data_IF_713749564519
#
_entry.id   IF_713749564519
#
_cell.length_a   1.000
_cell.length_b   1.000
_cell.length_c   1.000
_cell.angle_alpha   90.00
_cell.angle_beta   90.00
_cell.angle_gamma   90.00
#
_symmetry.space_group_name_H-M   'P 1'
#
loop_
_entity.id
_entity.type
_entity.pdbx_description
1 polymer ?
#
# COMPACT_ATOMS: atom_id res chain seq x y z
N UNK A 1 -22.88 17.47 20.04
CA UNK A 1 -21.51 16.14 20.20
C UNK A 1 -20.76 17.22 20.64
N UNK A 2 -20.04 16.75 21.19
CA UNK A 2 -18.86 17.19 21.85
C UNK A 2 -17.58 17.54 20.98
N UNK A 3 -16.93 18.37 20.56
CA UNK A 3 -15.85 19.12 20.19
C UNK A 3 -14.43 18.13 19.77
N UNK A 4 -14.15 17.24 20.71
CA UNK A 4 -13.02 16.24 20.54
C UNK A 4 -13.65 15.07 19.90
N UNK A 5 -14.60 14.48 20.16
CA UNK A 5 -15.39 12.98 19.21
C UNK A 5 -15.59 13.57 18.10
N UNK A 6 -16.21 15.14 17.92
CA UNK A 6 -16.61 15.32 16.29
C UNK A 6 -14.50 15.48 15.86
N UNK A 7 -13.52 16.09 16.11
CA UNK A 7 -12.58 16.28 15.46
C UNK A 7 -11.91 14.46 15.48
N UNK A 8 -12.11 13.24 16.34
CA UNK A 8 -11.91 13.00 16.56
C UNK A 8 -12.45 11.87 14.76
N UNK A 9 -13.78 11.97 14.89
CA UNK A 9 -14.55 11.64 13.69
C UNK A 9 -13.99 11.40 12.44
N UNK A 10 -14.08 13.22 12.48
CA UNK A 10 -13.28 13.61 10.91
C UNK A 10 -12.09 12.89 10.51
N UNK A 11 -11.17 12.64 11.51
CA UNK A 11 -9.99 12.12 11.53
C UNK A 11 -9.83 10.67 11.20
N UNK A 12 -10.53 10.09 11.47
CA UNK A 12 -10.91 8.59 11.00
C UNK A 12 -11.31 8.61 9.98
N UNK A 13 -12.53 9.72 9.48
CA UNK A 13 -13.13 9.57 7.98
C UNK A 13 -12.06 10.14 7.18
N UNK A 14 -10.87 11.27 7.18
CA UNK A 14 -9.60 11.62 7.03
C UNK A 14 -9.15 10.29 6.63
N UNK A 15 -8.79 9.38 7.69
CA UNK A 15 -7.83 8.04 6.97
C UNK A 15 -8.37 7.03 6.25
N UNK A 16 -9.64 6.76 6.61
CA UNK A 16 -10.36 5.84 5.41
C UNK A 16 -10.47 6.77 4.37
N UNK A 17 -10.69 7.47 4.11
CA UNK A 17 -11.01 7.84 2.55
C UNK A 17 -9.43 8.12 2.04
N UNK A 18 -8.80 8.71 3.10
CA UNK A 18 -7.20 9.18 2.55
C UNK A 18 -6.49 8.01 1.81
N UNK A 19 -6.82 6.72 2.32
CA UNK A 19 -5.84 5.79 2.48
C UNK A 19 -7.22 4.65 1.35
N UNK A 20 -8.13 5.04 1.25
CA UNK A 20 -9.30 4.66 -0.24
C UNK A 20 -8.77 5.27 -1.42
N UNK A 21 -8.41 6.63 -1.15
CA UNK A 21 -7.86 7.32 -2.42
C UNK A 21 -6.29 6.41 -2.92
N UNK A 22 -5.21 6.40 -1.85
CA UNK A 22 -3.76 5.82 -2.57
C UNK A 22 -4.63 4.47 -2.89
N UNK A 23 -5.69 3.73 -2.23
CA UNK A 23 -5.63 2.42 -2.79
C UNK A 23 -6.06 1.98 -4.38
N UNK A 24 -6.88 3.39 -4.72
CA UNK A 24 -7.06 3.46 -6.21
C UNK A 24 -5.80 3.58 -6.86
N UNK A 25 -4.91 4.27 -6.69
CA UNK A 25 -4.02 5.41 -7.16
C UNK A 25 -2.78 4.35 -7.67
N UNK A 26 -2.58 3.39 -6.67
CA UNK A 26 -1.98 2.14 -6.62
C UNK A 26 -2.25 1.00 -7.20
N UNK A 27 -3.71 0.89 -7.75
CA UNK A 27 -3.96 0.25 -8.39
C UNK A 27 -4.08 0.73 -10.13
N UNK A 28 -4.16 1.80 -10.28
CA UNK A 28 -3.73 2.70 -11.65
C UNK A 28 -2.28 2.52 -12.08
N UNK A 29 -1.37 2.90 -10.99
CA UNK A 29 -0.01 2.97 -11.05
C UNK A 29 0.55 1.08 -11.36
N UNK A 30 -0.06 0.60 -10.82
CA UNK A 30 0.40 -0.86 -10.81
C UNK A 30 -0.18 -1.70 -12.09
N UNK A 31 -1.07 -1.12 -12.64
CA UNK A 31 -1.94 -1.66 -14.25
C UNK A 31 -1.08 -0.93 -15.31
N UNK A 32 -0.68 0.46 -14.80
CA UNK A 32 -0.32 1.93 -15.93
C UNK A 32 1.44 1.13 -16.27
N UNK A 33 2.43 0.98 -15.11
CA UNK A 33 3.59 1.08 -15.29
C UNK A 33 3.58 -0.44 -14.55
N UNK A 34 3.69 -1.56 -13.90
CA UNK A 34 3.39 -2.67 -13.98
C UNK A 34 4.34 -3.85 -15.26
N UNK A 35 3.31 -3.90 -15.80
CA UNK A 35 3.55 -4.53 -17.40
C UNK A 35 4.98 -4.02 -18.10
N UNK A 36 5.03 -3.28 -18.00
CA UNK A 36 6.63 -1.97 -18.53
C UNK A 36 7.66 -2.15 -17.74
N UNK A 37 7.42 -2.67 -16.22
CA UNK A 37 8.60 -3.02 -14.94
C UNK A 37 9.09 -4.42 -16.15
N UNK A 38 8.07 -5.21 -15.95
CA UNK A 38 7.61 -6.90 -16.03
C UNK A 38 8.58 -6.59 -17.70
N UNK A 39 8.25 -6.90 -18.61
CA UNK A 39 9.06 -6.25 -19.84
C UNK A 39 10.45 -5.97 -19.83
N UNK A 40 10.42 -4.77 -19.25
CA UNK A 40 12.00 -4.27 -18.81
C UNK A 40 13.07 -5.39 -18.93
N UNK A 41 12.58 -5.73 -17.79
CA UNK A 41 13.41 -6.50 -16.45
C UNK A 41 14.09 -8.00 -17.24
N UNK A 42 12.27 -8.25 -17.80
CA UNK A 42 12.81 -9.83 -18.44
C UNK A 42 13.95 -9.36 -19.35
N UNK A 43 13.65 -8.63 -20.46
CA UNK A 43 14.82 -8.55 -21.73
C UNK A 43 15.71 -8.24 -21.26
N UNK A 44 16.11 -7.10 -19.83
CA UNK A 44 17.44 -6.82 -19.41
C UNK A 44 18.11 -8.44 -18.73
N UNK A 45 17.23 -9.43 -18.40
CA UNK A 45 17.62 -10.92 -17.81
C UNK A 45 18.12 -11.03 -19.63
N UNK A 46 17.61 -11.37 -20.14
CA UNK A 46 17.20 -12.02 -21.32
C UNK A 46 19.09 -11.57 -22.16
N UNK A 47 19.07 -10.36 -22.17
CA UNK A 47 20.16 -9.81 -22.69
C UNK A 47 21.15 -10.58 -21.88
N UNK A 48 21.65 -10.60 -20.59
CA UNK A 48 22.29 -10.79 -19.93
C UNK A 48 22.86 -12.27 -19.40
N UNK A 49 21.98 -12.82 -20.24
CA UNK A 49 21.69 -14.70 -20.23
C UNK A 49 22.29 -14.57 -21.28
N UNK A 50 23.25 -14.16 -22.32
CA UNK A 50 24.05 -14.59 -23.11
C UNK A 50 25.51 -14.61 -22.76
N UNK A 51 25.65 -13.39 -21.69
CA UNK A 51 27.00 -13.35 -21.14
C UNK A 51 27.05 -14.32 -19.91
N UNK A 52 26.18 -14.49 -19.11
CA UNK A 52 26.07 -15.22 -17.88
C UNK A 52 25.08 -16.85 -17.90
N UNK A 53 25.79 -18.02 -18.14
CA UNK A 53 25.43 -19.25 -18.22
C UNK A 53 24.09 -18.88 -16.87
N UNK A 54 24.70 -18.62 -15.92
CA UNK A 54 23.76 -19.20 -14.58
C UNK A 54 22.05 -18.33 -14.85
N UNK A 55 22.31 -17.16 -15.51
CA UNK A 55 20.99 -16.43 -15.64
C UNK A 55 20.04 -17.32 -16.97
N UNK A 56 20.69 -17.97 -17.59
CA UNK A 56 19.75 -18.99 -18.43
C UNK A 56 19.97 -20.34 -17.86
N UNK A 57 19.68 -20.32 -16.47
CA UNK A 57 19.53 -21.84 -16.07
C UNK A 57 17.87 -21.91 -15.86
N UNK A 58 17.34 -22.53 -15.85
CA UNK A 58 15.83 -23.87 -15.73
C UNK A 58 15.23 -22.76 -14.62
N UNK A 59 16.03 -22.57 -13.21
CA UNK A 59 14.98 -21.86 -12.08
C UNK A 59 14.78 -20.08 -12.56
N UNK A 60 15.90 -19.43 -13.27
CA UNK A 60 15.17 -18.21 -13.95
C UNK A 60 14.43 -18.35 -14.60
N UNK A 61 14.52 -18.81 -15.66
CA UNK A 61 13.20 -19.00 -16.57
C UNK A 61 12.22 -19.15 -16.08
N UNK A 62 11.88 -20.75 -15.44
CA UNK A 62 10.59 -20.32 -14.55
C UNK A 62 10.24 -19.30 -13.85
N UNK A 63 11.11 -18.59 -13.14
CA UNK A 63 10.72 -17.64 -12.66
C UNK A 63 10.08 -16.27 -13.48
N UNK A 64 11.15 -16.03 -14.77
CA UNK A 64 10.33 -15.32 -15.38
C UNK A 64 9.13 -15.57 -16.04
N UNK A 65 8.78 -16.87 -16.37
CA UNK A 65 7.38 -17.80 -16.69
C UNK A 65 6.36 -16.84 -16.15
N UNK A 66 6.39 -17.03 -14.41
CA UNK A 66 5.55 -16.64 -13.48
C UNK A 66 5.54 -15.23 -13.95
N UNK A 67 6.67 -14.54 -13.89
CA UNK A 67 6.11 -13.28 -13.83
C UNK A 67 5.45 -12.42 -14.81
N UNK A 68 5.75 -13.51 -16.09
CA UNK A 68 5.18 -13.03 -17.01
C UNK A 68 3.49 -13.62 -17.34
N UNK A 69 2.89 -14.53 -16.59
CA UNK A 69 1.74 -14.88 -16.06
C UNK A 69 1.18 -13.72 -14.69
N UNK A 70 1.93 -12.76 -14.13
CA UNK A 70 2.01 -12.17 -13.28
C UNK A 70 1.50 -10.59 -14.35
N UNK A 71 1.85 -10.03 -15.51
CA UNK A 71 1.86 -9.28 -16.41
C UNK A 71 0.33 -9.10 -16.99
N UNK A 72 0.14 -10.89 -17.11
CA UNK A 72 -1.19 -10.98 -17.85
C UNK A 72 -2.08 -10.57 -16.74
N UNK A 73 -2.20 -11.19 -15.09
CA UNK A 73 -2.91 -11.31 -14.44
C UNK A 73 -3.17 -9.51 -14.20
N UNK A 74 -2.41 -8.95 -14.47
CA UNK A 74 -2.35 -7.36 -14.54
C UNK A 74 -3.30 -6.69 -15.59
N UNK A 75 -3.18 -7.36 -17.05
CA UNK A 75 -3.49 -6.68 -18.15
C UNK A 75 -5.11 -7.04 -17.81
N UNK A 76 -6.03 -7.32 -17.15
CA UNK A 76 -7.50 -7.99 -16.85
C UNK A 76 -7.86 -6.52 -16.41
N UNK A 77 -7.09 -5.72 -15.69
CA UNK A 77 -7.42 -4.59 -15.05
C UNK A 77 -7.56 -3.51 -15.55
N UNK A 78 -7.04 -3.57 -16.91
CA UNK A 78 -6.69 -2.31 -18.17
C UNK A 78 -8.24 -1.49 -18.82
N UNK A 79 -8.60 -2.43 -18.84
CA UNK A 79 -9.85 -1.75 -19.22
C UNK A 79 -10.67 -1.01 -18.50
N UNK A 80 -10.17 -1.22 -16.78
CA UNK A 80 -10.84 0.26 -16.01
C UNK A 80 -9.92 0.76 -15.52
N UNK A 81 -8.52 0.54 -15.62
CA UNK A 81 -7.68 1.75 -15.11
C UNK A 81 -8.12 3.39 -15.05
N UNK A 82 -8.45 4.02 -15.91
CA UNK A 82 -8.56 4.99 -15.61
C UNK A 82 -9.75 5.22 -14.55
N UNK A 83 -10.86 4.46 -14.79
CA UNK A 83 -12.00 4.57 -13.33
C UNK A 83 -10.75 4.62 -11.94
N UNK A 84 -9.76 4.25 -11.77
CA UNK A 84 -9.56 4.18 -10.80
C UNK A 84 -8.46 4.85 -9.98
N UNK A 85 -8.03 5.52 -11.65
CA UNK A 85 -7.33 7.12 -11.26
C UNK A 85 -8.73 8.64 -10.85
N UNK A 86 -9.82 8.55 -11.61
CA UNK A 86 -10.90 9.32 -11.31
C UNK A 86 -11.51 9.11 -10.07
N UNK A 87 -11.66 7.71 -9.40
CA UNK A 87 -11.99 7.45 -7.98
C UNK A 87 -10.89 7.65 -7.27
N UNK A 88 -9.45 7.89 -7.13
CA UNK A 88 -8.72 8.03 -6.72
C UNK A 88 -8.84 10.01 -6.55
N UNK A 89 -8.89 10.79 -7.79
CA UNK A 89 -8.96 12.26 -7.82
C UNK A 89 -10.52 12.85 -6.50
N UNK A 90 -11.10 12.20 -6.93
CA UNK A 90 -12.46 12.05 -6.34
C UNK A 90 -12.87 11.98 -4.64
N UNK A 91 -11.63 10.68 -4.27
CA UNK A 91 -11.38 10.41 -2.50
C UNK A 91 -10.58 11.12 -2.37
N UNK A 92 -9.75 12.09 -2.99
CA UNK A 92 -8.57 13.16 -2.70
C UNK A 92 -9.24 14.40 -2.80
N UNK A 93 -10.94 14.99 -3.02
CA UNK A 93 -11.20 15.65 -2.75
C UNK A 93 -11.62 15.90 -2.10
N UNK A 94 -12.54 14.98 -1.61
CA UNK A 94 -13.63 14.35 -0.25
C UNK A 94 -12.47 14.29 0.92
N UNK A 95 -11.00 13.65 0.94
CA UNK A 95 -10.19 13.92 2.13
C UNK A 95 -9.71 15.50 2.31
N UNK A 96 -9.91 16.53 1.39
CA UNK A 96 -9.20 17.64 1.09
C UNK A 96 -10.50 18.33 2.29
N UNK A 97 -12.14 18.63 1.89
CA UNK A 97 -12.84 18.75 2.10
C UNK A 97 -12.87 18.26 4.33
N UNK A 98 -12.66 16.83 4.13
CA UNK A 98 -12.63 16.64 5.94
C UNK A 98 -11.42 17.12 6.57
N UNK A 99 -10.38 17.75 5.58
CA UNK A 99 -8.72 18.24 6.22
C UNK A 99 -9.21 19.60 6.64
N UNK A 100 -10.49 20.40 5.75
CA UNK A 100 -10.79 21.68 5.94
C UNK A 100 -11.91 21.94 6.99
N UNK A 101 -12.58 20.77 7.04
CA UNK A 101 -14.07 20.90 8.37
C UNK A 101 -13.04 20.17 9.45
N UNK A 102 -11.98 19.59 9.61
CA UNK A 102 -11.13 19.75 10.42
C UNK A 102 -10.72 20.78 11.55
N UNK A 103 -10.23 21.32 10.66
CA UNK A 103 -9.32 22.88 10.86
C UNK A 103 -10.42 23.64 11.51
N UNK A 104 -11.57 23.83 10.85
CA UNK A 104 -12.63 24.60 10.93
C UNK A 104 -13.29 24.34 12.44
N UNK A 105 -13.30 23.26 12.60
CA UNK A 105 -14.24 22.47 14.05
C UNK A 105 -12.92 23.07 15.73
N UNK A 106 -11.74 22.55 14.85
CA UNK A 106 -10.83 22.89 16.11
C UNK A 106 -10.73 24.63 16.31
N UNK A 107 -10.80 25.51 15.12
CA UNK A 107 -10.55 26.67 15.86
C UNK A 107 -11.42 27.73 16.54
N UNK A 108 -13.11 26.51 16.01
CA UNK A 108 -14.10 26.87 16.69
C UNK A 108 -14.17 26.98 17.88
N UNK A 109 -14.64 28.28 18.75
CA UNK A 109 -14.91 28.48 19.92
C UNK A 109 -16.65 27.86 20.55
N UNK A 110 -17.27 27.39 19.29
CA UNK A 110 -18.67 26.97 19.32
C UNK A 110 -18.75 25.67 20.07
N UNK A 111 -20.06 25.53 21.44
CA UNK A 111 -19.87 24.47 21.91
C UNK A 111 -21.08 23.55 21.84
N UNK A 112 -21.83 23.59 20.24
CA UNK A 112 -22.66 22.78 19.88
C UNK A 112 -22.27 22.65 17.98
N UNK A 113 -22.22 21.44 18.09
CA UNK A 113 -21.57 20.98 16.40
C UNK A 113 -22.33 20.62 15.98
N UNK A 114 -23.85 20.39 15.94
CA UNK A 114 -24.59 19.67 14.99
C UNK A 114 -24.75 19.81 13.75
N UNK A 115 -24.66 21.08 12.93
CA UNK A 115 -24.12 21.55 12.00
C UNK A 115 -23.08 20.75 10.81
N UNK A 116 -21.58 20.72 11.93
CA UNK A 116 -20.64 20.67 11.41
C UNK A 116 -20.73 18.87 11.06
N UNK A 117 -21.54 18.41 12.17
CA UNK A 117 -21.81 16.75 12.25
C UNK A 117 -22.28 16.13 11.21
N UNK A 118 -23.51 17.17 10.91
CA UNK A 118 -24.32 16.81 9.65
C UNK A 118 -23.38 17.09 7.98
N UNK A 119 -22.77 17.83 8.21
CA UNK A 119 -21.77 18.39 7.12
C UNK A 119 -21.13 17.25 7.29
N UNK A 120 -20.26 16.50 7.79
CA UNK A 120 -19.25 15.50 7.51
C UNK A 120 -20.25 14.23 6.91
N UNK A 121 -21.09 13.87 7.66
CA UNK A 121 -22.60 13.03 7.14
C UNK A 121 -22.27 13.32 5.24
N UNK A 122 -22.66 14.33 5.07
CA UNK A 122 -22.61 14.72 3.69
C UNK A 122 -21.51 14.57 2.48
N UNK A 123 -20.31 14.67 3.30
CA UNK A 123 -18.76 14.49 2.55
C UNK A 123 -18.77 13.15 2.69
N UNK A 124 -19.26 12.54 3.85
CA UNK A 124 -18.76 10.82 3.58
C UNK A 124 -19.34 10.28 2.38
N UNK A 125 -20.65 11.25 2.28
CA UNK A 125 -22.08 10.29 1.69
C UNK A 125 -21.31 9.54 0.20
N UNK A 126 -20.81 10.35 -0.30
CA UNK A 126 -19.55 10.11 -1.99
C UNK A 126 -18.80 9.11 -1.21
N UNK A 127 -18.31 8.89 -0.42
CA UNK A 127 -17.35 8.25 -0.82
C UNK A 127 -17.52 5.87 -0.56
N UNK A 128 -18.97 5.89 0.13
CA UNK A 128 -19.47 4.70 0.14
C UNK A 128 -19.98 4.41 -1.11
N UNK A 129 -20.26 5.38 -2.46
CA UNK A 129 -21.01 4.92 -3.30
C UNK A 129 -19.98 5.12 -4.56
N UNK A 130 -18.76 5.92 -4.29
CA UNK A 130 -17.91 6.01 -6.03
C UNK A 130 -16.82 4.79 -5.72
N UNK A 131 -16.30 4.45 -4.41
CA UNK A 131 -15.47 3.43 -4.21
C UNK A 131 -15.34 2.45 -4.99
N UNK A 132 -14.24 1.93 -5.50
CA UNK A 132 -14.30 0.26 -6.57
C UNK A 132 -13.71 -0.26 -5.72
N UNK A 133 -14.53 -1.74 -5.68
CA UNK A 133 -14.45 -2.79 -4.44
C UNK A 133 -13.35 -4.08 -5.17
N UNK A 134 -13.08 -4.00 -6.50
CA UNK A 134 -12.39 -4.55 -7.24
C UNK A 134 -10.93 -4.04 -7.44
N UNK A 135 -9.82 -4.25 -6.81
CA UNK A 135 -8.26 -3.53 -6.38
C UNK A 135 -7.48 -4.72 -6.97
N UNK A 136 -6.60 -4.40 -7.23
CA UNK A 136 -5.18 -5.14 -7.95
C UNK A 136 -4.69 -5.92 -6.69
N UNK A 137 -3.79 -7.33 -6.35
CA UNK A 137 -3.42 -7.84 -5.78
C UNK A 137 -2.14 -7.04 -5.62
N UNK A 138 -1.32 -6.63 -4.32
CA UNK A 138 -0.39 -6.01 -3.61
C UNK A 138 -1.00 -4.32 -3.61
N UNK A 139 -2.29 -3.85 -3.89
CA UNK A 139 -2.43 -2.37 -3.79
C UNK A 139 -2.47 -1.93 -3.06
N UNK A 140 -3.13 -2.33 -1.86
CA UNK A 140 -2.57 -2.10 0.12
C UNK A 140 -1.66 -2.28 -0.29
N UNK A 141 -0.57 -3.07 -0.20
CA UNK A 141 1.01 -2.95 0.24
C UNK A 141 1.56 -1.42 -0.32
N UNK A 142 0.91 -1.01 -1.54
CA UNK A 142 1.40 0.41 -2.42
C UNK A 142 0.95 1.40 -1.62
N UNK A 143 -0.51 1.25 -1.43
CA UNK A 143 -1.04 2.40 -0.74
C UNK A 143 -0.34 2.68 0.59
N UNK A 144 -0.69 1.77 1.20
CA UNK A 144 -0.12 2.13 2.36
C UNK A 144 1.91 2.90 2.43
N UNK A 145 2.82 2.55 1.69
CA UNK A 145 3.39 3.17 1.29
C UNK A 145 3.28 4.74 0.78
N UNK A 146 2.32 4.69 0.04
CA UNK A 146 1.81 6.56 -0.60
C UNK A 146 1.05 6.72 0.71
N UNK A 147 0.38 6.35 1.64
CA UNK A 147 -0.36 6.64 2.62
C UNK A 147 0.85 7.21 3.64
N UNK A 148 1.47 6.16 4.52
CA UNK A 148 2.59 6.53 5.36
C UNK A 148 4.00 7.54 4.78
N UNK A 149 4.17 7.04 3.69
CA UNK A 149 5.41 7.67 3.33
C UNK A 149 5.24 8.92 2.53
N UNK A 150 4.44 9.42 1.91
CA UNK A 150 4.04 10.28 1.02
C UNK A 150 3.62 11.25 1.31
N UNK A 151 2.26 10.63 1.92
CA UNK A 151 1.27 11.87 2.10
C UNK A 151 1.36 12.44 3.07
N UNK A 152 0.45 13.68 3.17
CA UNK A 152 0.73 14.29 4.66
C UNK A 152 -0.46 14.44 5.18
N UNK A 153 -0.20 13.73 6.50
CA UNK A 153 -1.11 12.61 7.76
C UNK A 153 -1.13 13.33 8.69
N UNK A 154 -0.55 14.44 8.69
CA UNK A 154 -0.10 15.49 10.45
C UNK A 154 -1.59 15.79 10.40
N UNK A 155 -2.11 16.44 10.07
CA UNK A 155 -3.42 16.81 10.85
C UNK A 155 -4.69 15.66 10.88
N UNK A 156 -4.37 14.28 10.23
CA UNK A 156 -5.10 13.35 11.28
C UNK A 156 -4.32 12.68 12.38
N UNK A 157 -3.08 12.74 12.85
CA UNK A 157 -2.52 12.37 13.41
C UNK A 157 -2.24 12.84 14.69
N UNK A 158 -2.96 14.17 14.93
CA UNK A 158 -2.87 14.99 15.82
C UNK A 158 -4.29 14.81 16.56
N UNK A 159 -5.38 13.92 16.34
CA UNK A 159 -6.60 13.07 16.84
C UNK A 159 -6.49 12.08 16.68
N UNK A 160 -5.95 11.21 16.07
CA UNK A 160 -5.43 9.90 15.78
C UNK A 160 -4.41 9.37 16.02
N UNK A 161 -3.29 9.11 17.38
CA UNK A 161 -2.22 8.30 17.98
C UNK A 161 -2.06 7.26 16.49
N UNK A 162 -0.61 7.63 15.77
CA UNK A 162 0.12 6.25 14.86
C UNK A 162 0.67 5.68 15.46
N UNK A 163 0.94 3.96 16.21
CA UNK A 163 2.03 3.78 16.26
C UNK A 163 2.57 3.15 14.98
N UNK A 164 4.47 3.66 15.33
CA UNK A 164 5.21 2.97 13.90
C UNK A 164 5.04 1.52 14.10
N UNK A 165 5.15 0.45 14.73
CA UNK A 165 5.12 -0.68 14.67
C UNK A 165 4.40 -1.15 14.04
N UNK A 166 2.84 -0.71 14.68
CA UNK A 166 1.68 -1.62 14.77
C UNK A 166 0.78 -0.47 13.20
N UNK A 167 0.71 0.80 13.01
CA UNK A 167 0.20 1.12 11.95
C UNK A 167 1.00 1.61 11.13
N UNK A 168 2.24 1.73 10.80
CA UNK A 168 3.31 2.06 9.90
C UNK A 168 4.14 1.00 8.91
N UNK A 169 3.94 0.17 9.89
CA UNK A 169 4.55 -0.89 8.96
C UNK A 169 3.15 -2.20 8.78
N UNK A 170 3.08 -2.86 7.76
CA UNK A 170 1.62 -3.68 7.50
C UNK A 170 2.39 -5.29 7.78
N UNK A 171 0.96 -5.67 8.51
CA UNK A 171 1.93 -7.27 9.24
C UNK A 171 1.94 -7.75 8.06
N UNK A 172 1.59 -8.06 6.78
CA UNK A 172 2.23 -8.98 5.98
C UNK A 172 3.59 -8.48 5.71
N UNK A 173 4.57 -7.43 6.25
CA UNK A 173 5.97 -7.45 6.59
C UNK A 173 6.94 -8.26 7.33
N UNK A 174 5.91 -8.00 8.45
CA UNK A 174 6.54 -8.78 9.57
C UNK A 174 6.74 -10.48 9.30
N UNK A 175 5.16 -10.85 8.69
CA UNK A 175 5.21 -11.67 8.03
C UNK A 175 5.97 -12.52 6.72
N UNK A 176 6.83 -11.68 5.76
CA UNK A 176 7.39 -11.59 4.66
C UNK A 176 8.92 -11.74 5.06
N UNK A 177 9.21 -10.79 5.86
CA UNK A 177 10.32 -11.21 6.95
C UNK A 177 10.58 -12.33 7.73
N UNK A 178 9.82 -12.67 8.62
CA UNK A 178 9.98 -13.75 8.72
C UNK A 178 10.09 -14.99 8.71
N UNK A 179 9.15 -15.29 7.11
CA UNK A 179 9.54 -16.08 6.59
C UNK A 179 11.19 -16.08 5.48
N UNK A 180 11.58 -14.97 5.43
CA UNK A 180 12.69 -14.86 4.88
C UNK A 180 13.37 -15.44 5.61
N UNK A 181 13.91 -14.78 7.07
CA UNK A 181 14.75 -15.25 8.10
C UNK A 181 14.52 -17.00 8.53
N UNK A 182 13.35 -17.74 8.32
CA UNK A 182 13.22 -18.57 8.09
C UNK A 182 14.37 -19.63 6.83
N UNK A 183 13.65 -19.38 5.90
CA UNK A 183 14.81 -19.33 4.62
C UNK A 183 16.17 -19.13 4.62
N UNK A 184 16.62 -18.23 5.36
CA UNK A 184 18.11 -17.86 5.63
C UNK A 184 18.50 -19.14 7.00
N UNK A 185 17.83 -19.33 7.67
CA UNK A 185 18.22 -20.39 8.70
C UNK A 185 18.35 -21.63 8.11
N UNK A 186 17.21 -22.14 7.47
CA UNK A 186 17.09 -23.29 6.69
C UNK A 186 18.43 -23.33 5.73
N UNK A 187 18.73 -22.49 4.66
CA UNK A 187 19.54 -22.49 3.98
C UNK A 187 20.98 -22.51 4.30
N UNK A 188 21.44 -21.46 5.80
CA UNK A 188 22.43 -21.77 6.40
C UNK A 188 22.60 -22.97 7.56
N UNK A 189 21.67 -24.07 7.54
CA UNK A 189 21.72 -25.24 8.58
C UNK A 189 22.94 -25.94 8.16
N UNK A 190 23.28 -26.17 7.05
CA UNK A 190 24.43 -27.03 6.53
C UNK A 190 25.73 -26.36 7.13
N UNK A 191 25.96 -25.02 6.39
CA UNK A 191 26.61 -24.74 6.64
C UNK A 191 27.28 -24.30 7.97
N UNK A 192 26.65 -23.95 9.08
CA UNK A 192 26.80 -23.96 10.28
C UNK A 192 27.10 -25.12 10.99
N UNK A 193 26.34 -26.03 11.17
CA UNK A 193 26.36 -27.23 11.31
C UNK A 193 28.11 -28.11 10.79
N UNK A 194 28.02 -27.77 9.83
CA UNK A 194 29.60 -27.83 9.04
C UNK A 194 30.78 -27.45 10.12
N UNK A 195 30.65 -26.34 10.03
CA UNK A 195 31.77 -25.85 10.46
C UNK A 195 31.90 -26.13 12.17
N UNK A 196 30.65 -26.31 12.63
CA UNK A 196 30.74 -26.76 14.43
C UNK A 196 31.28 -28.37 14.68
N UNK A 197 30.92 -28.94 13.34
CA UNK A 197 31.92 -30.44 13.61
C UNK A 197 33.68 -30.03 13.25
N UNK A 198 33.89 -29.08 12.12
CA UNK A 198 35.10 -29.20 12.37
C UNK A 198 36.21 -28.24 12.83
N UNK A 199 35.27 -27.71 14.27
CA UNK A 199 36.13 -26.54 15.39
C UNK A 199 36.22 -28.15 16.22
N UNK A 200 34.87 -28.59 16.33
CA UNK A 200 35.15 -29.76 17.65
C UNK A 200 36.03 -31.18 17.10
N UNK A 201 35.78 -31.70 16.27
CA UNK A 201 37.10 -32.31 16.12
C UNK A 201 38.68 -31.90 15.05
N UNK A 202 38.87 -30.61 15.79
CA UNK A 202 40.36 -29.86 15.94
C UNK A 202 40.77 -29.98 17.09
#
# INVERSE_FOLDING_TARGET
MDKQSLLRLISESGYNVGFGAKKHFATYDIVEKGPGWIGFISIAIGILALVFDQLAGKEVSATLAIVGIAGLYISFYTDKKDCYSEVGNDLTLIFNELKSLYYEVKSSTKTDFSEEQQRLKSIEAPYYTKSLKKQIFLSDWYAHYKFFWQHQIDWISESRTFHFWRDKIPLSAYIFALILLIFFFSWASPYIYNFVINVACR
#
